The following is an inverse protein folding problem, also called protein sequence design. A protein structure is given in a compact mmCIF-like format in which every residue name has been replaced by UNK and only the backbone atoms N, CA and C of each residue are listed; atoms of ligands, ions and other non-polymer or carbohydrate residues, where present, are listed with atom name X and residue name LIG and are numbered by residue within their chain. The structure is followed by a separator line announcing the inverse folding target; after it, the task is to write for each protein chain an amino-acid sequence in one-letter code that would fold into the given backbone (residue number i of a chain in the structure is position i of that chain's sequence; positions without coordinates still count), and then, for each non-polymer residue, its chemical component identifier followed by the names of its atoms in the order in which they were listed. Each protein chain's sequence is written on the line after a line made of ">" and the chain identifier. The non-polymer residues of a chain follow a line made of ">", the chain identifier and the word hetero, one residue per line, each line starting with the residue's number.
data_IF_816535377593
#
_entry.id   IF_816535377593
#
_cell.length_a   1.000
_cell.length_b   1.000
_cell.length_c   1.000
_cell.angle_alpha   90.00
_cell.angle_beta   90.00
_cell.angle_gamma   90.00
#
_symmetry.space_group_name_H-M   'P 1'
#
loop_
_entity.id
_entity.type
_entity.pdbx_description
1 polymer ?
#
# COMPACT_ATOMS: atom_id res chain seq x y z
N UNK A 1 27.88 1.17 30.40
CA UNK A 1 27.02 0.46 29.89
C UNK A 1 26.17 1.72 28.69
N UNK A 2 26.04 1.69 27.52
CA UNK A 2 25.66 2.10 26.54
C UNK A 2 24.14 2.41 27.13
N UNK A 3 24.15 3.58 26.96
CA UNK A 3 21.98 4.29 27.60
C UNK A 3 21.38 3.84 26.57
N UNK A 4 20.53 3.19 26.58
CA UNK A 4 19.03 2.35 25.94
C UNK A 4 18.53 3.35 25.09
N UNK A 5 18.90 3.74 23.87
CA UNK A 5 18.10 4.40 22.85
C UNK A 5 16.10 4.12 23.14
N UNK A 6 15.66 4.96 23.70
CA UNK A 6 14.21 4.93 24.07
C UNK A 6 13.68 5.89 22.97
N UNK A 7 12.53 5.56 21.85
CA UNK A 7 12.15 6.37 21.21
C UNK A 7 10.83 7.01 21.70
N UNK A 8 9.98 8.14 22.30
CA UNK A 8 8.85 8.36 22.36
C UNK A 8 7.64 7.95 21.52
N UNK A 9 8.15 8.01 20.01
CA UNK A 9 6.81 6.82 19.30
C UNK A 9 7.76 6.17 18.20
N UNK A 10 7.44 5.30 17.62
CA UNK A 10 8.15 4.47 16.79
C UNK A 10 6.75 3.83 15.90
N UNK A 11 7.26 3.89 14.52
CA UNK A 11 6.16 3.81 13.28
C UNK A 11 6.22 3.15 12.81
N UNK A 12 5.47 1.80 12.63
CA UNK A 12 5.58 0.48 12.13
C UNK A 12 5.09 0.84 10.47
N UNK A 13 5.77 1.17 9.47
CA UNK A 13 5.15 1.26 8.34
C UNK A 13 5.46 2.84 7.70
N UNK A 14 6.28 2.95 6.80
CA UNK A 14 7.29 4.35 6.43
C UNK A 14 5.67 4.67 4.76
N UNK A 15 4.81 3.69 4.50
CA UNK A 15 4.16 4.83 3.61
C UNK A 15 3.34 6.11 3.96
N UNK A 16 2.50 6.76 3.34
CA UNK A 16 1.51 7.76 3.25
C UNK A 16 1.50 8.66 4.95
N UNK A 17 0.79 7.45 5.15
CA UNK A 17 0.26 7.74 6.69
C UNK A 17 1.19 7.67 7.79
N UNK A 18 2.40 6.91 7.76
CA UNK A 18 3.21 6.73 8.55
C UNK A 18 4.19 8.33 8.42
N UNK A 19 4.91 8.29 6.92
CA UNK A 19 5.31 9.95 7.00
C UNK A 19 4.53 10.96 7.55
N UNK A 20 3.32 11.22 7.21
CA UNK A 20 2.15 12.10 8.50
C UNK A 20 2.33 11.94 9.62
N UNK A 21 2.02 10.85 9.94
CA UNK A 21 2.03 10.44 11.55
C UNK A 21 4.00 10.64 11.80
N UNK A 22 5.01 10.85 11.20
CA UNK A 22 5.94 11.27 11.83
C UNK A 22 6.45 12.71 11.72
N UNK A 23 5.55 13.11 10.64
CA UNK A 23 5.61 15.06 10.62
C UNK A 23 4.50 15.61 12.19
N UNK A 24 3.78 14.80 12.40
CA UNK A 24 2.48 15.18 13.20
C UNK A 24 3.19 15.15 14.80
N UNK A 25 4.04 13.63 14.93
CA UNK A 25 5.08 13.54 16.00
C UNK A 25 5.83 14.28 16.22
N UNK A 26 6.59 14.95 15.32
CA UNK A 26 7.90 16.24 15.31
C UNK A 26 7.25 17.56 15.65
N UNK A 27 5.74 17.92 15.35
CA UNK A 27 5.03 19.06 15.63
C UNK A 27 4.62 18.92 17.30
N UNK A 28 4.39 17.72 17.78
CA UNK A 28 4.49 17.40 19.24
C UNK A 28 5.75 16.99 19.84
N UNK A 29 6.83 17.49 19.29
CA UNK A 29 8.19 17.43 20.15
C UNK A 29 8.09 15.93 20.51
N UNK A 30 7.71 14.95 20.07
CA UNK A 30 8.30 13.57 20.15
C UNK A 30 9.31 13.16 19.57
N UNK A 31 10.43 12.68 20.20
CA UNK A 31 11.22 11.83 19.38
C UNK A 31 10.60 10.49 18.50
N UNK A 32 10.42 10.26 17.20
CA UNK A 32 10.67 9.33 16.42
C UNK A 32 11.25 8.49 14.91
N UNK A 33 10.74 7.36 15.30
CA UNK A 33 11.48 6.40 14.30
C UNK A 33 10.27 5.59 13.73
N UNK A 34 10.65 5.83 12.10
CA UNK A 34 9.84 5.22 11.29
C UNK A 34 10.63 3.79 10.89
N UNK A 35 9.82 2.35 11.22
CA UNK A 35 10.94 1.41 10.89
C UNK A 35 10.09 0.48 9.56
N UNK A 36 10.68 0.34 8.48
CA UNK A 36 9.84 -0.01 7.10
C UNK A 36 10.11 -1.58 6.77
N UNK A 37 9.91 -2.62 6.33
CA UNK A 37 10.38 -3.71 5.76
C UNK A 37 10.45 -3.54 4.28
N UNK A 38 10.09 -2.22 3.79
CA UNK A 38 10.51 -2.20 2.58
C UNK A 38 11.83 -1.31 2.42
N UNK A 39 13.01 -1.37 1.41
CA UNK A 39 13.99 -0.61 0.89
C UNK A 39 13.87 0.95 0.87
N UNK A 40 12.89 1.41 1.03
CA UNK A 40 12.44 2.51 0.35
C UNK A 40 11.31 3.25 0.99
N UNK A 41 11.09 4.32 1.37
CA UNK A 41 9.84 4.70 1.85
C UNK A 41 8.94 5.49 0.40
N UNK A 42 7.46 5.49 0.86
CA UNK A 42 6.21 5.77 0.52
C UNK A 42 5.37 3.99 0.26
N UNK A 43 5.57 2.80 0.91
CA UNK A 43 5.24 1.87 1.04
C UNK A 43 4.29 1.46 -0.45
N UNK A 44 2.71 1.21 -0.32
CA UNK A 44 2.34 0.45 -1.40
C UNK A 44 2.51 2.06 -2.86
N UNK A 45 2.73 3.10 -3.02
CA UNK A 45 2.85 3.81 -3.85
C UNK A 45 4.14 3.82 -4.47
N UNK A 46 5.05 3.68 -3.79
CA UNK A 46 6.31 3.63 -4.30
C UNK A 46 6.46 2.01 -4.95
N UNK A 47 6.21 1.25 -3.88
CA UNK A 47 6.49 -0.46 -4.54
C UNK A 47 5.64 -0.98 -5.74
N UNK A 48 4.41 -0.42 -5.60
CA UNK A 48 3.32 -0.80 -6.67
C UNK A 48 3.05 -0.18 -7.50
N UNK A 49 2.65 1.28 -7.48
CA UNK A 49 2.10 2.09 -9.20
C UNK A 49 2.62 3.62 -8.63
N UNK A 50 3.86 4.00 -8.52
CA UNK A 50 4.44 5.32 -9.00
C UNK A 50 4.28 6.01 -10.24
N UNK A 51 3.81 5.75 -10.95
CA UNK A 51 3.61 6.08 -12.35
C UNK A 51 2.14 6.31 -12.31
N UNK A 52 1.10 5.59 -11.25
CA UNK A 52 -0.32 6.08 -11.53
C UNK A 52 -0.81 7.34 -10.52
N UNK A 53 -1.39 8.41 -11.31
CA UNK A 53 -2.50 9.30 -10.72
C UNK A 53 -2.83 8.66 -10.03
N UNK A 54 -3.20 9.59 -8.61
CA UNK A 54 -4.06 10.35 -7.02
C UNK A 54 -5.13 11.11 -7.74
N UNK A 55 -6.33 10.81 -7.37
CA UNK A 55 -7.26 11.84 -7.26
C UNK A 55 -7.75 12.17 -5.96
N UNK A 56 -7.22 11.72 -5.09
CA UNK A 56 -8.11 11.73 -3.84
C UNK A 56 -7.77 11.91 -2.67
N UNK A 57 -6.02 12.48 -2.90
CA UNK A 57 -5.68 13.68 -1.89
C UNK A 57 -5.98 15.15 -2.00
N UNK A 58 -6.41 15.56 -1.26
CA UNK A 58 -6.85 17.22 -0.98
C UNK A 58 -5.46 18.01 -1.09
N UNK A 59 -5.94 18.74 -2.23
CA UNK A 59 -4.90 19.77 -2.27
C UNK A 59 -4.53 19.40 -3.82
N UNK A 60 -4.51 18.44 -4.23
CA UNK A 60 -4.30 18.04 -5.90
C UNK A 60 -5.49 17.97 -6.80
N UNK A 61 -5.85 18.15 -8.13
CA UNK A 61 -6.79 17.82 -8.79
C UNK A 61 -6.25 16.36 -9.26
N UNK A 62 -5.02 15.86 -9.21
CA UNK A 62 -4.24 14.99 -9.60
C UNK A 62 -2.95 14.88 -9.36
N UNK A 63 -2.55 13.53 -9.16
CA UNK A 63 -0.98 13.79 -8.43
C UNK A 63 -0.72 12.73 -8.85
N UNK A 64 0.99 12.51 -8.98
CA UNK A 64 1.38 11.34 -9.81
C UNK A 64 1.78 10.43 -8.11
N UNK A 65 1.86 9.19 -7.92
CA UNK A 65 2.14 8.86 -6.91
C UNK A 65 3.82 9.02 -6.40
N UNK A 66 4.55 9.20 -7.37
CA UNK A 66 5.86 9.20 -6.70
C UNK A 66 6.09 10.48 -6.53
N UNK A 67 5.42 11.77 -7.45
CA UNK A 67 5.65 12.87 -6.73
C UNK A 67 5.04 13.32 -5.44
N UNK A 68 4.07 12.44 -4.95
CA UNK A 68 3.38 12.61 -3.63
C UNK A 68 3.84 12.15 -2.86
N UNK A 69 4.63 10.75 -3.12
CA UNK A 69 5.73 10.19 -1.97
C UNK A 69 6.85 11.11 -1.77
N UNK A 70 7.62 11.81 -2.74
CA UNK A 70 8.46 12.60 -2.76
C UNK A 70 8.11 13.94 -1.83
N UNK A 71 7.14 14.49 -2.12
CA UNK A 71 6.64 15.52 -0.91
C UNK A 71 6.41 15.21 -0.09
N UNK A 72 5.56 14.19 0.28
CA UNK A 72 5.19 13.39 2.20
C UNK A 72 6.62 13.62 2.75
N UNK A 73 7.40 12.90 2.30
CA UNK A 73 8.80 12.52 2.50
C UNK A 73 9.59 13.76 2.76
N UNK A 74 9.58 14.65 2.24
CA UNK A 74 10.19 16.08 2.81
C UNK A 74 9.06 16.67 3.75
N UNK A 75 7.84 16.63 4.02
CA UNK A 75 7.25 16.78 4.77
C UNK A 75 7.47 16.19 6.30
N UNK A 76 7.38 14.28 6.27
CA UNK A 76 7.98 13.69 7.30
C UNK A 76 8.69 14.27 8.14
N UNK A 77 10.15 14.13 7.58
CA UNK A 77 11.25 14.04 7.66
C UNK A 77 11.28 15.40 8.61
N UNK A 78 11.11 16.54 7.98
CA UNK A 78 11.63 18.13 8.39
C UNK A 78 11.96 18.20 9.73
N UNK A 79 11.34 17.23 10.79
CA UNK A 79 11.66 17.26 12.46
C UNK A 79 12.80 16.15 13.12
N UNK A 80 13.70 15.70 11.70
CA UNK A 80 14.37 14.81 12.17
C UNK A 80 13.96 13.11 12.48
N UNK A 81 12.82 12.42 12.25
CA UNK A 81 12.07 11.09 12.38
C UNK A 81 13.26 10.40 12.04
N UNK A 82 14.14 9.74 12.65
CA UNK A 82 15.08 8.66 12.46
C UNK A 82 14.34 7.31 11.08
N UNK A 83 14.88 7.22 10.91
CA UNK A 83 14.30 5.74 9.13
C UNK A 83 15.30 4.80 9.24
N UNK A 84 14.65 3.25 9.27
CA UNK A 84 15.32 2.58 9.68
C UNK A 84 14.50 1.74 8.22
N UNK A 85 15.03 1.19 7.31
CA UNK A 85 14.70 0.25 6.46
C UNK A 85 14.98 -1.00 6.28
N UNK A 86 14.16 -1.95 5.44
CA UNK A 86 14.42 -3.29 5.16
C UNK A 86 14.81 -3.86 6.91
N UNK A 87 13.89 -3.42 7.14
CA UNK A 87 13.48 -4.06 8.58
C UNK A 87 11.92 -4.63 8.76
N UNK A 88 11.62 -6.00 8.72
CA UNK A 88 10.60 -6.10 9.23
C UNK A 88 10.12 -6.60 10.73
N UNK A 89 9.28 -6.10 11.16
CA UNK A 89 8.86 -5.83 13.16
C UNK A 89 8.18 -7.75 12.97
N UNK A 90 8.72 -8.33 13.60
CA UNK A 90 7.74 -9.96 13.93
C UNK A 90 7.39 -10.08 15.15
N UNK A 91 8.09 -9.40 16.10
CA UNK A 91 8.02 -9.71 17.53
C UNK A 91 7.53 -8.17 18.31
N UNK A 92 6.34 -7.95 19.10
CA UNK A 92 5.73 -6.76 19.94
C UNK A 92 5.48 -7.26 21.48
N UNK A 93 6.73 -6.56 22.33
CA UNK A 93 6.26 -7.01 23.51
C UNK A 93 6.33 -5.54 25.09
N UNK A 94 5.77 -5.82 25.60
CA UNK A 94 5.77 -4.56 26.67
C UNK A 94 6.85 -4.80 27.85
N UNK A 95 7.77 -4.71 28.18
CA UNK A 95 8.55 -4.70 28.94
C UNK A 95 7.11 -4.52 30.61
N UNK A 96 8.20 -5.15 31.66
CA UNK A 96 7.83 -5.03 33.15
C UNK A 96 7.56 -2.93 33.46
N UNK A 97 8.66 -2.09 32.65
CA UNK A 97 8.49 -0.52 32.50
C UNK A 97 7.86 -0.05 31.94
N UNK A 98 7.46 -1.09 31.40
CA UNK A 98 5.86 -0.34 30.29
C UNK A 98 6.70 -0.03 28.86
N UNK A 99 8.11 0.17 29.01
CA UNK A 99 8.70 0.34 27.30
C UNK A 99 8.13 -0.98 26.53
N UNK A 100 7.98 -0.71 25.30
CA UNK A 100 7.30 -1.39 24.06
C UNK A 100 9.14 -1.61 23.74
N UNK A 101 8.97 -3.02 23.37
CA UNK A 101 10.46 -3.51 22.24
C UNK A 101 9.65 -4.74 21.01
N UNK A 102 10.40 -4.04 20.23
CA UNK A 102 9.94 -4.35 19.14
C UNK A 102 11.52 -5.38 18.69
N UNK A 103 11.12 -6.17 17.58
CA UNK A 103 12.15 -6.90 17.54
C UNK A 103 12.12 -7.07 16.03
N UNK A 104 13.04 -7.16 14.99
CA UNK A 104 13.20 -7.46 13.27
C UNK A 104 13.35 -8.70 13.32
N UNK A 105 12.91 -9.00 12.12
CA UNK A 105 13.36 -10.90 11.51
C UNK A 105 14.74 -10.92 11.58
N UNK A 106 15.62 -9.95 11.05
CA UNK A 106 17.07 -9.78 11.81
C UNK A 106 17.58 -9.36 13.22
N UNK A 107 16.93 -9.80 13.95
CA UNK A 107 17.04 -9.90 15.53
C UNK A 107 17.53 -8.56 15.79
N UNK A 108 17.70 -7.63 15.39
CA UNK A 108 17.85 -6.12 15.57
C UNK A 108 16.07 -5.32 16.74
N UNK A 109 16.90 -5.29 17.68
CA UNK A 109 15.54 -4.32 18.82
C UNK A 109 15.89 -3.33 18.92
N UNK A 110 14.31 -2.88 18.97
CA UNK A 110 14.03 -1.27 19.09
C UNK A 110 12.99 -1.17 20.58
N UNK A 111 13.09 0.20 21.18
CA UNK A 111 12.46 0.50 22.11
C UNK A 111 11.91 1.56 21.89
N UNK A 112 10.47 1.75 22.27
CA UNK A 112 9.50 2.89 22.00
C UNK A 112 8.58 2.82 23.29
N UNK A 113 7.90 4.40 23.51
CA UNK A 113 7.28 4.12 25.01
C UNK A 113 6.08 4.27 24.48
N UNK A 114 5.37 4.39 22.82
CA UNK A 114 4.24 4.25 22.46
C UNK A 114 4.52 3.72 20.49
N UNK A 115 3.81 2.56 19.91
CA UNK A 115 3.69 2.32 18.57
C UNK A 115 2.81 2.78 17.91
N UNK A 116 2.75 3.20 16.80
CA UNK A 116 2.08 3.45 15.56
C UNK A 116 1.98 2.36 14.36
N UNK A 117 1.02 1.41 14.11
CA UNK A 117 1.04 0.96 13.33
C UNK A 117 0.25 1.29 11.94
N UNK A 118 0.83 1.35 10.51
CA UNK A 118 0.71 2.01 9.74
C UNK A 118 1.29 1.27 8.59
N UNK A 119 0.92 -0.05 8.63
CA UNK A 119 1.71 -1.01 7.77
C UNK A 119 0.42 -1.64 6.54
N UNK A 120 -0.45 -0.25 6.24
CA UNK A 120 -1.27 -0.54 5.27
C UNK A 120 -2.22 -2.31 4.94
N UNK A 121 -2.21 -2.76 3.74
CA UNK A 121 -2.93 -4.07 4.00
C UNK A 121 -2.34 -5.19 4.51
N UNK A 122 -1.17 -4.85 5.43
CA UNK A 122 0.21 -5.23 6.21
C UNK A 122 0.91 -6.09 4.73
N UNK A 123 1.58 -7.43 4.68
CA UNK A 123 2.38 -8.07 3.81
C UNK A 123 1.33 -7.91 2.53
N UNK A 124 1.79 -7.83 1.28
CA UNK A 124 0.89 -8.49 0.14
C UNK A 124 1.68 -8.97 -1.02
N UNK A 125 1.13 -9.89 -0.89
CA UNK A 125 1.40 -10.63 -2.15
C UNK A 125 0.58 -10.89 -3.38
N UNK A 126 1.04 -10.16 -4.85
CA UNK A 126 0.05 -10.64 -5.96
C UNK A 126 -0.75 -11.80 -6.09
N UNK A 127 -2.36 -12.08 -6.02
CA UNK A 127 -2.57 -13.36 -6.62
C UNK A 127 -2.15 -13.39 -8.05
N UNK A 128 -1.14 -15.07 -8.40
CA UNK A 128 -0.95 -15.06 -9.46
C UNK A 128 -1.40 -16.40 -10.20
N UNK A 129 -1.75 -15.78 -11.40
CA UNK A 129 -2.09 -17.21 -12.44
C UNK A 129 -2.57 -18.49 -11.87
N UNK A 130 -3.32 -19.73 -11.83
CA UNK A 130 -3.68 -20.51 -11.79
C UNK A 130 -2.96 -21.73 -12.60
N UNK A 131 -1.86 -21.32 -12.60
CA UNK A 131 -1.03 -21.98 -13.56
C UNK A 131 0.73 -22.19 -12.89
N UNK A 132 1.12 -23.43 -13.36
CA UNK A 132 2.71 -23.71 -12.60
C UNK A 132 3.46 -23.31 -13.74
N UNK A 133 4.87 -23.25 -13.05
CA UNK A 133 5.87 -22.47 -13.70
C UNK A 133 5.58 -20.79 -14.32
N UNK A 134 4.70 -20.07 -13.85
CA UNK A 134 4.40 -18.70 -14.56
C UNK A 134 5.54 -18.29 -13.65
N UNK A 135 6.16 -18.26 -12.80
CA UNK A 135 7.38 -17.97 -11.83
C UNK A 135 9.01 -17.02 -13.00
N UNK A 136 8.78 -18.33 -14.09
CA UNK A 136 9.50 -17.95 -15.47
C UNK A 136 9.99 -16.52 -16.02
N UNK A 137 8.51 -15.88 -15.89
CA UNK A 137 8.14 -14.19 -16.67
C UNK A 137 8.07 -14.00 -16.06
N UNK A 138 7.85 -13.61 -14.60
CA UNK A 138 8.09 -12.72 -13.63
C UNK A 138 9.04 -11.76 -14.34
N UNK A 139 8.99 -10.27 -14.48
CA UNK A 139 9.81 -9.61 -14.50
C UNK A 139 10.30 -9.59 -16.16
N UNK A 140 9.86 -10.29 -17.11
CA UNK A 140 10.16 -10.81 -18.32
C UNK A 140 8.55 -11.03 -19.05
N UNK A 141 8.12 -10.31 -19.24
CA UNK A 141 6.86 -10.07 -19.78
C UNK A 141 5.58 -10.22 -18.82
N UNK A 142 5.86 -10.61 -17.50
CA UNK A 142 4.39 -11.43 -17.06
C UNK A 142 5.12 -10.38 -15.41
N UNK A 143 4.01 -9.36 -15.57
CA UNK A 143 3.82 -8.42 -14.43
C UNK A 143 2.57 -8.28 -13.65
N UNK A 144 3.30 -7.73 -12.44
CA UNK A 144 1.99 -8.02 -11.27
C UNK A 144 2.25 -6.46 -10.59
N UNK A 145 3.25 -5.64 -10.98
CA UNK A 145 3.48 -4.43 -10.84
C UNK A 145 3.82 -3.50 -11.93
N UNK A 146 3.59 -2.48 -12.05
CA UNK A 146 3.95 -1.86 -13.36
C UNK A 146 4.68 -0.08 -12.38
N UNK A 147 6.14 -0.49 -12.81
CA UNK A 147 6.83 0.26 -11.98
C UNK A 147 7.55 1.59 -13.06
N UNK A 148 7.44 1.14 -13.99
CA UNK A 148 7.79 2.26 -16.06
C UNK A 148 7.07 1.93 -16.44
N UNK A 149 6.52 2.62 -17.12
CA UNK A 149 5.59 2.40 -18.43
C UNK A 149 5.99 2.49 -19.89
N UNK A 150 7.87 2.91 -20.05
CA UNK A 150 8.21 2.50 -21.43
C UNK A 150 8.94 1.26 -21.26
N UNK A 151 8.47 -0.14 -21.05
CA UNK A 151 8.52 -1.00 -21.01
C UNK A 151 7.59 -1.44 -21.79
N UNK A 152 6.66 -0.93 -21.98
CA UNK A 152 5.54 -1.32 -22.83
C UNK A 152 5.27 -0.83 -24.16
N UNK A 153 6.33 0.42 -24.18
CA UNK A 153 6.29 1.28 -25.66
C UNK A 153 6.15 0.17 -27.00
N UNK A 154 5.37 0.37 -27.29
CA UNK A 154 5.00 0.25 -28.89
C UNK A 154 5.00 -1.94 -29.33
N UNK A 155 4.25 -1.99 -27.44
CA UNK A 155 4.24 -3.57 -27.36
C UNK A 155 2.75 -4.03 -27.40
N UNK A 156 2.41 -4.78 -27.88
CA UNK A 156 1.47 -5.42 -27.41
C UNK A 156 1.17 -5.96 -25.98
N UNK A 157 0.36 -5.35 -25.56
CA UNK A 157 -0.16 -6.13 -23.85
C UNK A 157 -1.62 -6.10 -23.98
N UNK A 158 -1.43 -7.44 -22.84
CA UNK A 158 -2.56 -8.35 -22.39
C UNK A 158 -3.07 -7.45 -20.44
N UNK A 159 -3.89 -7.07 -20.42
CA UNK A 159 -4.44 -6.85 -19.14
C UNK A 159 -5.48 -7.91 -18.71
N UNK A 160 -5.27 -8.07 -17.77
CA UNK A 160 -6.12 -9.30 -17.06
C UNK A 160 -6.83 -8.62 -15.18
N UNK A 161 -7.97 -8.74 -15.66
CA UNK A 161 -8.87 -8.10 -13.96
C UNK A 161 -9.50 -7.15 -14.34
N UNK A 162 -10.40 -6.84 -13.74
CA UNK A 162 -11.39 -5.88 -13.78
C UNK A 162 -11.69 -5.16 -12.46
N UNK A 163 -10.86 -4.90 -12.25
CA UNK A 163 -10.72 -3.61 -10.70
C UNK A 163 -10.22 -2.64 -11.46
N UNK A 164 -10.33 -1.57 -10.55
CA UNK A 164 -9.55 -0.21 -11.03
C UNK A 164 -8.42 -0.47 -11.29
N UNK A 165 -7.13 -0.69 -10.91
CA UNK A 165 -6.01 -1.31 -11.64
C UNK A 165 -6.31 -1.97 -12.88
N UNK A 166 -6.81 -2.34 -13.66
CA UNK A 166 -6.75 -3.19 -14.48
C UNK A 166 -7.56 -2.00 -15.20
N UNK A 167 -8.24 -1.02 -15.39
CA UNK A 167 -8.52 -0.03 -15.85
C UNK A 167 -8.11 0.84 -15.99
N UNK A 168 -7.37 1.02 -14.93
CA UNK A 168 -6.82 2.63 -14.89
C UNK A 168 -5.30 2.47 -15.95
N UNK A 169 -4.54 0.90 -15.78
CA UNK A 169 -3.43 0.66 -16.86
C UNK A 169 -3.93 0.28 -18.35
N UNK A 170 -5.17 -0.16 -18.50
CA UNK A 170 -5.22 -0.36 -19.82
C UNK A 170 -5.81 1.48 -20.55
N UNK A 171 -6.15 2.01 -20.03
CA UNK A 171 -6.35 3.73 -20.00
C UNK A 171 -5.30 4.40 -20.20
N UNK A 172 -3.85 4.16 -19.28
CA UNK A 172 -2.40 4.85 -19.46
C UNK A 172 -2.05 4.78 -20.36
N UNK A 173 -1.88 2.93 -21.05
CA UNK A 173 -0.80 2.58 -21.32
C UNK A 173 -1.69 2.29 -23.22
N UNK A 174 -2.67 2.73 -23.28
CA UNK A 174 -3.63 3.00 -24.69
C UNK A 174 -2.50 3.78 -25.62
N UNK A 175 -1.81 4.81 -24.86
CA UNK A 175 -0.99 6.18 -25.45
C UNK A 175 0.20 5.75 -25.50
N UNK A 176 0.75 4.72 -24.76
CA UNK A 176 1.84 4.06 -24.95
C UNK A 176 2.51 3.00 -25.90
N UNK A 177 1.56 1.42 -25.69
CA UNK A 177 1.23 0.42 -25.51
C UNK A 177 1.26 0.67 -27.88
N UNK A 178 1.51 -0.48 -28.35
CA UNK A 178 1.08 -0.59 -29.63
C UNK A 178 -0.32 -1.30 -29.40
N UNK A 179 -0.84 -2.00 -29.01
CA UNK A 179 -2.09 -2.63 -28.55
C UNK A 179 -2.32 -2.73 -27.03
N UNK A 180 -3.62 -2.57 -26.62
CA UNK A 180 -3.80 -2.72 -25.28
C UNK A 180 -5.44 -4.09 -25.45
N UNK A 181 -5.14 -5.22 -25.04
CA UNK A 181 -6.30 -5.86 -24.81
C UNK A 181 -6.53 -5.98 -23.54
N UNK A 182 -7.43 -5.78 -23.12
CA UNK A 182 -8.58 -6.05 -21.31
C UNK A 182 -8.88 -6.78 -21.47
N UNK A 183 -8.73 -8.05 -20.77
CA UNK A 183 -9.55 -9.02 -20.45
C UNK A 183 -10.18 -9.45 -18.93
N UNK A 184 -11.66 -9.94 -18.66
CA UNK A 184 -11.96 -9.64 -17.72
C UNK A 184 -12.97 -11.23 -17.86
N UNK A 185 -12.99 -11.74 -16.94
CA UNK A 185 -13.68 -12.91 -16.31
C UNK A 185 -15.15 -12.64 -16.59
N UNK A 186 -15.53 -11.27 -16.22
CA UNK A 186 -17.26 -11.20 -15.92
C UNK A 186 -17.28 -9.95 -16.65
N UNK A 187 -18.89 -10.02 -16.68
CA UNK A 187 -19.90 -8.91 -17.18
C UNK A 187 -19.53 -7.31 -16.38
N UNK A 188 -19.10 -7.22 -15.50
CA UNK A 188 -19.76 -6.26 -14.36
C UNK A 188 -17.90 -6.00 -14.03
N UNK A 189 -17.31 -4.44 -14.12
CA UNK A 189 -16.11 -4.08 -13.44
C UNK A 189 -16.14 -3.93 -11.79
N UNK A 190 -15.54 -3.76 -11.35
CA UNK A 190 -15.63 -2.92 -10.19
C UNK A 190 -14.66 -1.89 -9.78
N UNK A 191 -14.31 -1.32 -10.75
CA UNK A 191 -13.57 -0.63 -11.31
C UNK A 191 -15.27 0.79 -10.89
N UNK A 192 -14.71 2.47 -10.49
CA UNK A 192 -15.32 3.25 -10.63
C UNK A 192 -16.43 3.59 -12.31
N UNK A 193 -17.17 4.04 -11.89
CA UNK A 193 -18.09 3.78 -13.08
C UNK A 193 -17.51 5.12 -14.58
N UNK A 194 -17.17 5.96 -13.97
CA UNK A 194 -16.66 6.79 -14.87
C UNK A 194 -15.12 6.40 -15.43
N UNK A 195 -14.47 5.81 -15.26
CA UNK A 195 -13.47 5.47 -15.76
C UNK A 195 -13.39 3.75 -16.19
N UNK A 196 -14.48 2.96 -16.01
CA UNK A 196 -14.82 2.13 -17.00
C UNK A 196 -15.57 3.19 -18.46
N UNK A 197 -16.59 3.76 -17.93
CA UNK A 197 -17.12 4.39 -19.29
C UNK A 197 -15.88 5.20 -20.35
N UNK A 198 -15.05 5.78 -19.85
CA UNK A 198 -13.82 6.33 -20.38
C UNK A 198 -13.07 4.78 -21.05
N UNK A 199 -12.95 3.39 -20.66
CA UNK A 199 -12.20 2.26 -20.81
C UNK A 199 -12.73 2.24 -22.32
N UNK A 200 -14.70 2.28 -22.31
CA UNK A 200 -15.67 1.82 -23.27
C UNK A 200 -15.87 2.48 -24.61
N UNK A 201 -15.14 3.75 -24.06
CA UNK A 201 -14.84 5.14 -25.42
C UNK A 201 -14.08 4.98 -25.99
N UNK A 202 -12.54 4.12 -25.65
CA UNK A 202 -11.00 4.60 -25.96
C UNK A 202 -10.79 3.25 -27.07
N UNK A 203 -9.39 3.07 -27.37
CA UNK A 203 -8.97 2.19 -28.42
C UNK A 203 -8.73 0.95 -27.80
N UNK A 204 -8.99 0.33 -26.45
CA UNK A 204 -8.64 -0.35 -25.60
C UNK A 204 -9.55 -1.87 -26.47
N UNK A 205 -8.84 -2.33 -26.60
CA UNK A 205 -9.62 -3.96 -27.24
C UNK A 205 -10.23 -4.81 -25.69
N UNK A 206 -11.65 -4.75 -25.31
CA UNK A 206 -12.41 -5.14 -24.65
C UNK A 206 -12.93 -6.30 -24.37
N UNK A 207 -12.68 -7.12 -23.81
CA UNK A 207 -13.00 -8.98 -23.90
C UNK A 207 -13.79 -9.32 -22.67
N UNK A 208 -14.55 -9.49 -22.88
CA UNK A 208 -15.41 -10.10 -21.06
C UNK A 208 -16.25 -11.42 -21.65
N UNK A 209 -15.92 -11.58 -19.89
CA UNK A 209 -16.04 -13.60 -19.50
C UNK A 209 -14.57 -14.34 -20.35
N UNK A 210 -13.34 -13.35 -20.57
CA UNK A 210 -12.49 -14.43 -20.84
C UNK A 210 -11.24 -14.38 -19.95
N UNK A 211 -10.64 -15.48 -19.84
CA UNK A 211 -9.57 -16.04 -18.92
C UNK A 211 -8.13 -16.30 -19.49
N UNK A 212 -7.03 -16.50 -19.11
CA UNK A 212 -5.95 -16.77 -19.44
C UNK A 212 -5.59 -18.05 -19.56
N UNK A 213 -6.07 -18.84 -20.67
CA UNK A 213 -5.38 -20.26 -20.58
C UNK A 213 -3.93 -20.83 -20.39
N UNK A 214 -3.15 -20.26 -20.99
CA UNK A 214 -1.90 -20.83 -21.52
C UNK A 214 -0.85 -19.81 -21.81
N UNK A 215 -0.19 -19.95 -21.31
CA UNK A 215 1.50 -18.81 -21.95
C UNK A 215 2.09 -20.07 -22.68
N UNK A 216 2.02 -19.56 -23.75
CA UNK A 216 2.70 -20.18 -25.31
C UNK A 216 3.95 -20.78 -25.46
N UNK A 217 5.35 -19.67 -24.67
CA UNK A 217 6.37 -19.10 -24.89
C UNK A 217 7.06 -19.54 -23.93
N UNK A 218 8.49 -20.09 -24.26
CA UNK A 218 10.07 -20.96 -23.02
C UNK A 218 10.00 -19.31 -22.50
N UNK A 219 10.79 -18.83 -23.42
CA UNK A 219 11.88 -17.46 -22.78
C UNK A 219 11.09 -16.32 -23.03
N UNK A 220 10.39 -16.32 -24.10
CA UNK A 220 10.01 -14.51 -23.86
C UNK A 220 8.12 -14.42 -24.21
N UNK A 221 7.14 -14.23 -23.96
CA UNK A 221 6.06 -14.06 -24.44
C UNK A 221 5.93 -13.57 -25.74
N UNK A 222 5.04 -13.97 -26.84
CA UNK A 222 4.93 -13.87 -28.08
C UNK A 222 3.54 -14.04 -28.28
N UNK A 223 2.61 -15.09 -27.54
CA UNK A 223 1.24 -15.29 -27.58
C UNK A 223 0.88 -16.14 -26.62
N UNK A 224 -0.62 -15.89 -26.43
CA UNK A 224 -1.15 -16.36 -25.12
C UNK A 224 -2.49 -16.97 -25.57
N UNK A 225 -2.71 -17.88 -24.90
CA UNK A 225 -3.74 -18.60 -25.18
C UNK A 225 -5.23 -18.30 -24.02
N UNK A 226 -6.12 -17.59 -25.17
CA UNK A 226 -7.16 -17.41 -24.21
C UNK A 226 -8.25 -17.99 -23.99
N UNK A 227 -9.17 -18.16 -22.94
CA UNK A 227 -10.69 -19.39 -23.34
C UNK A 227 -11.74 -18.28 -22.63
N UNK A 228 -12.70 -18.61 -22.79
CA UNK A 228 -14.05 -17.90 -22.68
C UNK A 228 -14.53 -18.66 -21.55
N UNK A 229 -15.09 -18.51 -20.40
CA UNK A 229 -15.55 -19.12 -19.40
C UNK A 229 -16.80 -19.38 -19.75
N UNK A 230 -17.67 -19.32 -20.70
CA UNK A 230 -19.01 -19.67 -21.00
C UNK A 230 -19.54 -20.17 -22.02
N UNK A 231 -18.62 -20.07 -22.91
CA UNK A 231 -18.81 -20.83 -24.37
C UNK A 231 -17.46 -22.25 -24.52
N UNK A 232 -16.48 -22.07 -23.61
CA UNK A 232 -15.26 -22.98 -23.76
C UNK A 232 -14.33 -22.65 -25.01
N UNK A 233 -14.75 -21.35 -25.82
CA UNK A 233 -13.96 -20.80 -26.81
C UNK A 233 -12.43 -20.65 -25.92
N UNK A 234 -11.66 -21.11 -27.15
CA UNK A 234 -10.47 -21.01 -27.13
C UNK A 234 -9.38 -20.46 -28.35
N UNK A 235 -9.04 -19.04 -28.18
CA UNK A 235 -7.91 -18.59 -29.31
C UNK A 235 -6.96 -18.32 -28.59
N UNK A 236 -5.52 -18.16 -29.66
CA UNK A 236 -4.36 -17.44 -29.18
C UNK A 236 -4.60 -16.13 -30.09
N UNK A 237 -3.88 -15.22 -28.90
CA UNK A 237 -3.63 -13.75 -29.23
C UNK A 237 -1.75 -13.57 -29.27
N UNK A 238 -2.03 -12.65 -29.92
CA UNK A 238 0.03 -11.99 -30.03
C UNK A 238 -0.26 -10.94 -28.60
N UNK A 239 0.77 -11.43 -27.77
CA UNK A 239 1.08 -10.64 -26.63
C UNK A 239 2.16 -10.83 -26.88
N UNK A 240 2.94 -9.33 -26.13
CA UNK A 240 4.60 -9.04 -25.70
C UNK A 240 4.59 -9.03 -24.39
N UNK A 241 3.84 -8.55 -23.43
CA UNK A 241 3.44 -8.59 -22.11
C UNK A 241 2.69 -7.99 -21.34
N UNK A 242 2.07 -8.97 -20.48
CA UNK A 242 0.63 -9.26 -19.25
C UNK A 242 1.17 -8.88 -18.00
N UNK A 243 0.04 -7.47 -17.90
CA UNK A 243 -0.29 -6.88 -16.66
C UNK A 243 -1.23 -7.83 -15.80
N UNK A 244 -1.18 -8.69 -14.58
CA UNK A 244 -1.98 -9.38 -13.58
C UNK A 244 -2.75 -8.13 -13.03
N UNK A 245 -3.85 -7.87 -12.77
CA UNK A 245 -4.08 -6.62 -12.05
C UNK A 245 -5.42 -7.59 -10.93
N UNK A 246 -4.75 -8.72 -10.66
CA UNK A 246 -6.13 -10.06 -10.49
C UNK A 246 -6.15 -9.59 -8.68
N UNK A 247 -5.63 -8.33 -8.20
CA UNK A 247 -5.59 -8.01 -6.97
C UNK A 247 -4.89 -9.02 -5.87
N UNK A 248 -4.28 -8.45 -4.58
CA UNK A 248 -3.26 -9.18 -3.78
C UNK A 248 -4.22 -10.11 -2.90
N UNK A 249 -3.03 -10.72 -2.26
CA UNK A 249 -3.60 -11.41 -0.97
C UNK A 249 -2.90 -10.14 -0.23
N UNK A 250 -3.95 -9.97 1.00
CA UNK A 250 -3.38 -8.49 2.31
C UNK A 250 -3.17 -9.97 3.67
N UNK A 251 -2.22 -10.19 4.19
CA UNK A 251 -2.04 -10.73 5.30
C UNK A 251 -1.29 -9.84 6.59
N UNK A 252 -1.96 -9.66 7.57
CA UNK A 252 -1.71 -8.91 8.79
C UNK A 252 0.19 -9.70 8.94
N UNK A 253 0.57 -10.55 9.03
CA UNK A 253 1.34 -11.66 9.20
C UNK A 253 1.92 -11.70 10.66
N UNK A 254 2.86 -11.65 11.16
CA UNK A 254 3.37 -11.35 12.30
C UNK A 254 2.13 -10.71 13.70
N UNK A 255 1.78 -9.22 13.00
CA UNK A 255 0.73 -8.75 13.51
C UNK A 255 -0.26 -9.56 14.62
N UNK A 256 -0.73 -10.84 13.63
CA UNK A 256 -1.73 -11.60 14.00
C UNK A 256 -1.47 -11.79 15.36
N UNK A 257 0.23 -12.28 15.61
CA UNK A 257 0.59 -12.87 17.19
C UNK A 257 0.76 -11.77 18.09
N UNK A 258 0.31 -10.41 17.96
CA UNK A 258 1.02 -9.14 18.84
C UNK A 258 -0.02 -8.93 19.78
N UNK A 259 -1.05 -9.94 19.74
CA UNK A 259 -2.48 -9.73 21.35
C UNK A 259 -3.38 -8.30 20.55
N UNK A 260 -3.27 -7.94 19.19
CA UNK A 260 -4.20 -7.22 18.75
C UNK A 260 -5.55 -7.64 18.80
N UNK A 261 -6.51 -6.84 19.03
CA UNK A 261 -8.10 -7.18 18.66
C UNK A 261 -8.27 -7.12 16.86
N UNK A 262 -8.46 -7.79 16.04
CA UNK A 262 -8.91 -7.96 15.18
C UNK A 262 -9.90 -8.20 14.41
N UNK A 263 -10.47 -7.50 13.53
CA UNK A 263 -12.03 -7.61 12.63
C UNK A 263 -11.92 -7.61 11.64
N UNK A 264 -11.97 -8.70 10.85
CA UNK A 264 -12.11 -8.43 9.35
C UNK A 264 -11.21 -8.23 8.64
N UNK A 265 -10.14 -9.34 9.45
CA UNK A 265 -8.40 -9.65 8.25
C UNK A 265 -7.52 -7.96 8.99
N UNK A 266 -8.29 -6.95 9.63
CA UNK A 266 -8.28 -5.68 9.70
C UNK A 266 -8.04 -5.33 11.80
N UNK A 267 -7.01 -4.54 11.74
CA UNK A 267 -7.11 -4.09 13.49
C UNK A 267 -8.20 -2.87 13.98
N UNK A 268 -8.87 -3.86 15.09
CA UNK A 268 -10.06 -2.86 15.49
C UNK A 268 -9.32 -1.97 16.44
N UNK A 269 -9.90 -0.16 15.70
CA UNK A 269 -9.21 0.92 16.66
C UNK A 269 -10.45 1.65 17.32
N UNK A 270 -10.46 2.19 18.17
CA UNK A 270 -11.47 3.33 18.43
C UNK A 270 -11.31 5.01 18.01
N UNK A 271 -12.21 5.88 18.13
CA UNK A 271 -12.07 6.78 17.76
C UNK A 271 -11.01 7.82 17.98
N UNK A 272 -9.98 7.39 18.68
CA UNK A 272 -8.76 7.86 19.08
C UNK A 272 -7.83 6.84 18.44
N UNK A 273 -8.04 6.27 17.83
CA UNK A 273 -7.12 5.27 17.06
C UNK A 273 -6.59 4.19 17.57
N UNK A 274 -6.46 4.00 19.31
CA UNK A 274 -6.31 3.37 20.26
C UNK A 274 -6.74 1.97 19.78
N UNK A 275 -6.01 0.88 19.89
CA UNK A 275 -5.64 -0.64 19.99
C UNK A 275 -6.14 -0.99 21.69
N UNK A 276 -6.46 -1.99 21.67
CA UNK A 276 -6.92 -2.82 22.85
C UNK A 276 -5.35 -3.02 23.69
N UNK A 277 -4.38 -2.82 22.83
CA UNK A 277 -3.07 -2.57 24.00
C UNK A 277 -2.68 -0.76 24.78
N UNK A 278 -2.74 -0.76 25.47
CA UNK A 278 -2.52 1.01 26.03
C UNK A 278 -1.14 0.93 25.64
N UNK A 279 -1.00 2.31 24.55
CA UNK A 279 0.27 2.75 24.14
C UNK A 279 0.48 2.00 22.54
N UNK A 280 -0.71 1.61 22.02
CA UNK A 280 -0.64 1.33 20.84
C UNK A 280 -1.40 1.13 20.02
N UNK A 281 -1.08 2.21 18.84
CA UNK A 281 -1.93 2.93 18.04
C UNK A 281 -2.01 2.07 16.69
N UNK A 282 -2.84 2.59 15.42
CA UNK A 282 -3.01 2.16 14.26
C UNK A 282 -3.84 3.25 13.84
N UNK A 283 -3.39 3.20 12.54
CA UNK A 283 -3.85 4.21 11.11
C UNK A 283 -3.96 3.47 9.87
N UNK A 284 -4.35 4.03 9.01
CA UNK A 284 -4.60 3.37 7.30
C UNK A 284 -5.72 2.24 7.42
N UNK A 285 -5.20 1.87 6.45
CA UNK A 285 -5.63 0.86 5.72
C UNK A 285 -5.89 -0.77 6.48
N UNK A 286 -4.78 -0.60 7.43
CA UNK A 286 -4.50 -1.44 8.00
C UNK A 286 -5.86 -1.68 9.34
N UNK A 287 -6.86 -0.22 9.78
CA UNK A 287 -7.33 -0.44 10.70
C UNK A 287 -8.82 -0.65 10.62
N UNK A 288 -9.63 -0.90 11.41
CA UNK A 288 -10.99 -1.33 11.24
C UNK A 288 -12.12 -0.23 12.16
N UNK A 289 -13.01 0.67 11.92
CA UNK A 289 -14.06 0.76 12.87
C UNK A 289 -15.68 1.06 12.26
N UNK A 290 -15.93 1.41 12.91
CA UNK A 290 -17.42 1.87 12.53
C UNK A 290 -17.32 2.85 11.03
N UNK A 291 -17.61 2.78 9.73
CA UNK A 291 -17.70 4.18 8.72
C UNK A 291 -16.56 4.04 8.52
N UNK A 292 -15.47 3.32 8.89
CA UNK A 292 -13.90 3.32 7.87
C UNK A 292 -14.14 3.39 6.33
N UNK A 293 -13.20 4.31 6.14
CA UNK A 293 -12.75 4.24 4.28
C UNK A 293 -11.80 4.09 4.02
N UNK A 294 -10.94 3.22 3.40
CA UNK A 294 -10.15 2.81 2.97
C UNK A 294 -9.44 3.69 2.11
N UNK A 295 -9.22 5.10 2.44
CA UNK A 295 -8.32 6.39 1.41
C UNK A 295 -7.18 7.13 2.17
N UNK A 296 -6.14 7.49 1.63
CA UNK A 296 -5.24 8.37 2.37
C UNK A 296 -5.50 9.17 2.67
N UNK A 297 -5.98 9.96 1.73
CA UNK A 297 -6.89 11.32 2.97
C UNK A 297 -7.70 10.90 4.17
N UNK A 298 -7.89 10.15 4.96
CA UNK A 298 -9.16 9.23 5.62
C UNK A 298 -7.87 8.66 6.53
N UNK A 299 -6.67 8.09 6.03
CA UNK A 299 -5.70 7.83 7.00
C UNK A 299 -4.46 8.81 7.98
N UNK A 300 -4.42 10.08 6.66
CA UNK A 300 -3.88 10.93 7.10
C UNK A 300 -4.29 11.72 8.10
N UNK A 301 -5.65 11.66 8.43
CA UNK A 301 -6.35 12.22 9.55
C UNK A 301 -6.13 11.16 10.53
N UNK A 302 -6.05 10.00 10.73
CA UNK A 302 -6.42 9.09 11.36
C UNK A 302 -5.06 9.18 12.28
N UNK A 303 -3.70 9.35 11.45
CA UNK A 303 -2.59 9.51 11.93
C UNK A 303 -2.30 10.44 12.60
N UNK A 304 -2.89 11.78 12.28
CA UNK A 304 -3.11 13.28 13.77
C UNK A 304 -3.38 12.57 14.85
N UNK A 305 -4.19 11.89 14.73
CA UNK A 305 -5.04 11.35 15.99
C UNK A 305 -4.26 10.42 16.85
N UNK A 306 -3.84 9.70 16.16
CA UNK A 306 -2.99 9.03 16.20
C UNK A 306 -1.67 9.15 17.73
N UNK A 307 -1.21 10.39 16.73
CA UNK A 307 0.00 10.96 17.20
C UNK A 307 -0.45 12.01 18.31
N UNK A 308 -1.65 12.72 18.37
CA UNK A 308 -1.43 13.59 19.31
C UNK A 308 -1.76 12.22 20.78
N UNK A 309 -2.89 11.26 20.54
CA UNK A 309 -2.91 10.52 21.67
C UNK A 309 -1.36 10.23 22.04
N UNK A 310 -1.04 9.45 21.03
CA UNK A 310 0.26 9.16 21.64
C UNK A 310 0.79 10.07 22.81
N UNK A 311 1.36 11.23 22.22
CA UNK A 311 1.92 12.28 22.88
C UNK A 311 0.94 12.59 24.66
N UNK A 312 -0.11 12.20 24.60
CA UNK A 312 -1.10 12.66 25.76
C UNK A 312 -0.70 11.10 26.76
N UNK A 313 -0.09 9.92 26.39
CA UNK A 313 -0.10 8.51 26.61
C UNK A 313 1.39 8.82 27.35
N UNK A 314 1.93 9.69 26.67
CA UNK A 314 3.87 9.81 27.27
C UNK A 314 3.63 10.93 28.41
N UNK A 315 2.72 11.86 28.22
CA UNK A 315 2.85 13.10 28.84
C UNK A 315 0.97 13.67 29.19
N UNK A 316 0.50 12.45 30.05
CA UNK A 316 -0.98 13.28 30.75
C UNK A 316 -1.27 14.11 31.09
N UNK A 317 -0.31 15.64 31.10
CA UNK A 317 -0.42 16.53 31.40
C UNK A 317 -0.62 17.31 30.07
N UNK A 318 -0.06 16.80 29.26
CA UNK A 318 -0.09 17.35 27.18
C UNK A 318 -1.65 17.09 27.20
N UNK A 319 -2.01 18.79 26.20
CA UNK A 319 -3.10 18.55 25.60
C UNK A 319 -3.60 17.66 24.36
N UNK A 320 -4.24 16.87 24.18
CA UNK A 320 -5.09 16.36 23.03
C UNK A 320 -4.95 17.05 21.65
N UNK A 321 -5.29 18.67 21.91
CA UNK A 321 -5.75 19.06 20.94
C UNK A 321 -4.33 20.73 21.22
N UNK A 322 -3.24 20.85 20.98
CA UNK A 322 -2.68 22.12 21.45
C UNK A 322 -2.70 23.61 20.48
N UNK A 323 -4.07 23.15 19.53
CA UNK A 323 -4.44 24.83 19.14
C UNK A 323 -4.02 24.71 17.69
N UNK A 324 -4.38 25.47 16.65
CA UNK A 324 -3.94 25.61 15.48
C UNK A 324 -2.55 25.88 15.41
N UNK A 325 -1.61 25.36 14.43
CA UNK A 325 0.10 26.10 13.55
C UNK A 325 -0.07 27.25 13.66
N UNK A 326 -0.86 27.98 13.18
CA UNK A 326 -1.18 28.98 13.13
C UNK A 326 -0.94 30.06 14.20
N UNK A 327 -1.14 29.37 15.62
CA UNK A 327 -1.26 30.04 16.50
C UNK A 327 0.29 29.89 17.33
N UNK A 328 1.03 29.42 17.17
CA UNK A 328 2.46 29.13 17.19
C UNK A 328 3.05 30.29 17.12
N UNK A 329 3.37 30.81 17.74
CA UNK A 329 4.64 32.40 17.24
C UNK A 329 5.90 31.76 17.55
#
# INVERSE_FOLDING_TARGET
>A
MSEEKITDITIIGGGPIGLFAAFYAGMRQMSCTIIDGLEELGGQLTALYPEKYIYDMPGFPKVKAKDLVTAQVEQGLQYGAEIVLGQKIVHLQQREDGIWRLESEGGTVHLSRTILISGGAGSFSPRKLPMEGTERWEGHGLHYFVKDTEVFRGRRVLIVGGGDSAVDWSLHLEHVASHVTLIHRRDKFRAHEETVQQLMNCGVEVELFWEVGEICCETHIDEVEIYNNRTNERRRIPVNEIILSLGFHADLGPIKTWGLELQGGSIKVNSRMETNRPGVYAAGDIVTYDGKLKLIATGVGEAAIAANYAKTYIDPHSRAFPGHSSDQK
#
